data_IF_129085808433
#
_entry.id   IF_129085808433
#
_cell.length_a   1.000
_cell.length_b   1.000
_cell.length_c   1.000
_cell.angle_alpha   90.00
_cell.angle_beta   90.00
_cell.angle_gamma   90.00
#
_symmetry.space_group_name_H-M   'P 1'
#
loop_
_entity.id
_entity.type
_entity.pdbx_description
1 polymer ?
#
# COMPACT_ATOMS: atom_id res chain seq x y z
N UNK A 1 -11.20 -5.69 13.67
CA UNK A 1 -10.55 -5.56 12.23
C UNK A 1 -11.36 -5.81 10.97
N UNK A 2 -11.33 -4.99 10.30
CA UNK A 2 -12.27 -4.61 9.17
C UNK A 2 -11.88 -5.96 8.30
N UNK A 3 -12.91 -7.17 8.45
CA UNK A 3 -12.46 -8.39 7.41
C UNK A 3 -13.17 -7.76 5.95
N UNK A 4 -12.85 -6.68 5.58
CA UNK A 4 -14.07 -6.82 4.18
C UNK A 4 -12.93 -6.95 3.62
N UNK A 5 -11.54 -6.47 3.34
CA UNK A 5 -10.52 -6.36 2.25
C UNK A 5 -10.14 -7.91 2.33
N UNK A 6 -9.76 -8.51 3.08
CA UNK A 6 -9.83 -10.44 3.40
C UNK A 6 -11.30 -11.09 2.55
N UNK A 7 -12.13 -10.79 2.96
CA UNK A 7 -13.18 -11.67 2.22
C UNK A 7 -13.65 -11.22 0.73
N UNK A 8 -13.30 -10.00 -0.03
CA UNK A 8 -12.81 -10.01 -0.94
C UNK A 8 -11.86 -10.74 -1.88
N UNK A 9 -10.76 -11.96 -1.38
CA UNK A 9 -10.17 -12.50 -1.75
C UNK A 9 -10.22 -13.45 -0.94
N UNK A 10 -10.86 -13.68 -0.30
CA UNK A 10 -11.01 -15.48 0.06
C UNK A 10 -11.18 -16.48 -1.08
N UNK A 11 -10.89 -17.79 -0.62
CA UNK A 11 -10.91 -18.71 -1.53
C UNK A 11 -12.31 -19.18 -0.77
N UNK A 12 -13.07 -20.03 -1.49
CA UNK A 12 -13.93 -20.69 -1.29
C UNK A 12 -13.88 -22.04 -1.85
N UNK A 13 -13.77 -21.95 -2.76
CA UNK A 13 -13.64 -23.34 -4.14
C UNK A 13 -12.68 -22.68 -4.94
N UNK A 14 -12.31 -24.22 -5.64
CA UNK A 14 -11.28 -23.77 -6.88
C UNK A 14 -11.26 -23.01 -7.67
N UNK A 15 -12.51 -22.37 -7.98
CA UNK A 15 -13.06 -21.09 -8.99
C UNK A 15 -12.95 -20.29 -8.37
N UNK A 16 -12.95 -19.69 -7.21
CA UNK A 16 -12.38 -18.54 -6.47
C UNK A 16 -10.48 -18.15 -6.91
N UNK A 17 -10.02 -19.41 -7.22
CA UNK A 17 -8.92 -18.89 -7.36
C UNK A 17 -8.41 -18.23 -8.31
N UNK A 18 -9.03 -17.98 -9.40
CA UNK A 18 -9.29 -17.78 -10.81
C UNK A 18 -9.78 -16.12 -10.63
N UNK A 19 -11.06 -15.69 -9.60
CA UNK A 19 -11.67 -14.87 -9.52
C UNK A 19 -10.73 -13.76 -8.55
N UNK A 20 -10.35 -14.40 -7.51
CA UNK A 20 -8.90 -13.77 -6.29
C UNK A 20 -7.70 -13.54 -7.25
N UNK A 21 -7.04 -13.93 -8.11
CA UNK A 21 -6.18 -13.48 -9.05
C UNK A 21 -6.10 -12.46 -9.82
N UNK A 22 -7.88 -12.76 -10.34
CA UNK A 22 -8.21 -11.31 -10.95
C UNK A 22 -8.03 -10.03 -10.61
N UNK A 23 -8.99 -9.99 -9.05
CA UNK A 23 -9.63 -9.25 -8.57
C UNK A 23 -8.06 -8.77 -7.76
N UNK A 24 -7.04 -9.57 -7.52
CA UNK A 24 -5.66 -8.92 -7.11
C UNK A 24 -5.06 -8.01 -7.84
N UNK A 25 -5.31 -8.71 -9.17
CA UNK A 25 -4.13 -7.74 -10.27
C UNK A 25 -5.33 -6.41 -10.10
N UNK A 26 -6.33 -6.57 -10.68
CA UNK A 26 -7.13 -5.06 -10.38
C UNK A 26 -6.93 -4.09 -9.58
N UNK A 27 -6.82 -5.01 -8.22
CA UNK A 27 -6.21 -3.81 -7.00
C UNK A 27 -5.13 -3.69 -6.95
N UNK A 28 -3.99 -4.31 -7.59
CA UNK A 28 -2.98 -4.05 -7.68
C UNK A 28 -2.37 -2.23 -8.62
N UNK A 29 -3.46 -2.56 -9.50
CA UNK A 29 -3.45 -0.74 -10.28
C UNK A 29 -3.45 0.27 -10.04
N UNK A 30 -4.22 0.27 -9.03
CA UNK A 30 -4.76 1.52 -8.08
C UNK A 30 -4.72 1.71 -6.26
N UNK A 31 -3.82 0.59 -6.03
CA UNK A 31 -3.81 0.80 -4.62
C UNK A 31 -2.90 1.52 -4.00
N UNK A 32 -1.98 1.93 -4.45
CA UNK A 32 -0.96 3.11 -4.49
C UNK A 32 -1.98 4.64 -4.09
N UNK A 33 -2.71 4.54 -5.55
CA UNK A 33 -3.97 5.97 -5.14
C UNK A 33 -4.62 6.09 -4.26
N UNK A 34 -5.07 4.76 -3.32
CA UNK A 34 -5.91 4.53 -1.96
C UNK A 34 -4.91 4.97 -0.94
N UNK A 35 -3.92 4.52 -0.98
CA UNK A 35 -2.82 5.29 0.27
C UNK A 35 -2.67 6.65 -0.01
N UNK A 36 -2.99 7.14 -1.17
CA UNK A 36 -2.13 8.91 -1.64
C UNK A 36 -3.59 9.59 -1.54
N UNK A 37 -4.48 8.95 -2.10
CA UNK A 37 -5.81 9.92 -0.58
C UNK A 37 -6.35 9.74 0.55
N UNK A 38 -5.56 8.42 1.38
CA UNK A 38 -5.44 8.37 2.65
C UNK A 38 -4.81 9.67 3.12
N UNK A 39 -3.30 9.65 3.19
CA UNK A 39 -2.44 10.54 3.18
C UNK A 39 -2.65 11.98 2.75
N UNK A 40 -3.51 12.20 1.70
CA UNK A 40 -3.90 13.79 1.14
C UNK A 40 -5.33 14.26 2.30
N UNK A 41 -5.83 13.09 3.05
CA UNK A 41 -6.93 13.35 3.78
C UNK A 41 -6.36 14.22 5.31
N UNK A 42 -7.19 15.20 5.62
CA UNK A 42 -6.77 15.64 7.21
C UNK A 42 -6.53 15.38 8.45
N UNK A 43 -7.83 14.01 8.29
CA UNK A 43 -8.16 13.19 9.23
C UNK A 43 -6.95 11.87 9.26
N UNK A 44 -6.52 11.87 8.59
CA UNK A 44 -5.18 10.77 8.34
C UNK A 44 -4.12 11.67 9.51
N UNK A 45 -3.78 10.25 10.39
CA UNK A 45 -2.14 10.50 11.03
C UNK A 45 -0.85 10.90 9.68
N UNK A 46 -0.60 10.55 8.92
CA UNK A 46 0.09 10.94 7.81
C UNK A 46 -0.43 11.72 6.83
N UNK A 47 0.80 13.00 6.38
CA UNK A 47 0.85 13.55 4.83
C UNK A 47 1.76 12.92 4.15
N UNK A 48 1.44 13.09 2.89
CA UNK A 48 2.27 12.32 1.42
C UNK A 48 2.82 13.72 0.99
N UNK A 49 4.48 13.51 1.17
CA UNK A 49 5.17 14.39 0.37
C UNK A 49 5.19 14.11 -0.82
N UNK A 50 5.16 13.01 -1.64
CA UNK A 50 5.54 12.63 -2.76
C UNK A 50 6.36 10.99 -2.14
N UNK A 51 6.74 10.89 -3.81
CA UNK A 51 8.07 9.81 -4.19
C UNK A 51 8.86 10.26 -3.52
N UNK A 52 9.86 9.42 -2.58
CA UNK A 52 11.40 9.90 -2.45
C UNK A 52 12.39 8.29 -3.14
N UNK A 53 13.56 9.22 -3.17
CA UNK A 53 14.70 8.34 -3.90
C UNK A 53 15.64 8.14 -2.57
N UNK A 54 15.99 6.98 -2.12
CA UNK A 54 17.24 6.60 -1.65
C UNK A 54 18.52 6.32 -2.16
N UNK A 55 19.89 7.07 -2.21
CA UNK A 55 21.14 6.60 -2.42
C UNK A 55 21.47 5.67 -1.21
N UNK A 56 22.38 4.65 -1.65
CA UNK A 56 23.26 3.99 -0.31
C UNK A 56 24.44 4.83 -0.49
N UNK A 57 25.40 4.64 0.35
CA UNK A 57 26.86 4.84 -0.09
C UNK A 57 27.82 4.32 -0.53
N UNK A 58 27.12 3.07 -1.37
CA UNK A 58 27.94 1.87 -1.89
C UNK A 58 27.87 2.30 -3.43
N UNK A 59 26.72 3.33 -3.71
CA UNK A 59 26.85 3.39 -5.24
C UNK A 59 25.66 4.79 -5.89
N UNK A 60 26.09 4.99 -7.19
CA UNK A 60 24.74 6.57 -7.42
C UNK A 60 23.55 6.37 -8.20
N UNK A 61 23.06 4.54 -7.96
CA UNK A 61 22.05 4.09 -8.17
C UNK A 61 21.57 4.37 -7.21
N UNK A 62 19.83 5.22 -7.29
CA UNK A 62 18.75 5.74 -6.63
C UNK A 62 17.83 4.71 -6.79
N UNK A 63 16.88 4.21 -5.43
CA UNK A 63 15.86 3.21 -5.47
C UNK A 63 14.94 4.74 -5.01
N UNK A 64 13.94 4.37 -5.68
CA UNK A 64 12.52 5.29 -5.99
C UNK A 64 11.58 4.13 -4.78
N UNK A 65 11.11 4.94 -3.71
CA UNK A 65 10.07 4.03 -2.58
C UNK A 65 8.69 4.94 -3.15
N UNK A 66 7.42 4.45 -2.25
CA UNK A 66 6.38 4.70 -3.20
C UNK A 66 6.00 6.40 -2.09
N UNK A 67 6.32 6.13 -1.28
CA UNK A 67 5.87 7.64 -0.26
C UNK A 67 6.77 8.12 0.73
N UNK A 68 6.79 9.25 0.62
CA UNK A 68 7.70 9.57 1.90
C UNK A 68 6.34 10.63 3.00
N UNK A 69 6.30 9.88 3.98
CA UNK A 69 5.19 10.39 4.56
C UNK A 69 5.26 10.98 6.09
N UNK A 70 5.55 11.92 6.26
CA UNK A 70 5.04 13.03 7.70
C UNK A 70 4.25 12.61 8.72
N UNK A 71 4.33 12.50 10.03
CA UNK A 71 3.80 12.42 10.84
C UNK A 71 2.84 13.42 11.18
N UNK A 72 1.90 14.05 11.53
CA UNK A 72 1.01 14.89 11.14
C UNK A 72 0.99 15.98 12.71
N UNK A 73 1.36 14.53 13.91
CA UNK A 73 1.67 14.94 15.64
C UNK A 73 2.72 15.55 15.11
N UNK A 74 4.00 14.97 15.34
CA UNK A 74 5.45 15.28 15.13
C UNK A 74 6.09 16.26 14.47
N UNK A 75 5.54 15.83 12.92
CA UNK A 75 6.40 16.77 12.07
C UNK A 75 7.37 15.66 11.51
N UNK A 76 7.73 14.76 12.06
CA UNK A 76 9.04 13.54 11.54
C UNK A 76 8.09 13.06 10.27
N UNK A 77 9.19 13.16 9.19
CA UNK A 77 9.38 12.21 8.24
C UNK A 77 9.68 10.84 7.80
N UNK A 78 9.52 9.99 7.27
CA UNK A 78 9.67 8.45 7.47
C UNK A 78 9.19 8.46 5.17
N UNK A 79 10.45 7.21 5.21
CA UNK A 79 10.09 6.87 3.69
C UNK A 79 9.18 5.71 4.28
N UNK A 80 8.93 4.94 2.87
CA UNK A 80 7.62 4.17 2.81
C UNK A 80 7.43 3.42 1.11
N UNK A 81 7.54 1.97 1.51
CA UNK A 81 7.62 1.18 0.66
C UNK A 81 5.98 0.37 0.68
N UNK A 82 5.62 0.20 -0.03
CA UNK A 82 4.35 -0.84 -0.48
C UNK A 82 4.51 -1.63 -0.95
N UNK A 83 3.87 -2.74 -0.36
CA UNK A 83 3.98 -4.45 -0.40
C UNK A 83 2.48 -5.09 -0.10
N UNK A 84 1.90 -4.97 -1.29
CA UNK A 84 1.08 -5.76 -1.51
C UNK A 84 0.92 -6.86 -2.11
N UNK A 85 1.19 -8.04 -1.61
CA UNK A 85 1.15 -9.18 -2.30
C UNK A 85 -0.10 -9.99 -2.15
N UNK A 86 -1.00 -9.52 -2.46
CA UNK A 86 -2.37 -10.33 -2.75
C UNK A 86 -2.18 -11.67 -3.10
N UNK A 87 -1.63 -11.84 -4.41
CA UNK A 87 -2.20 -13.22 -5.18
C UNK A 87 -0.33 -13.86 -4.56
N UNK A 88 0.73 -13.18 -4.54
CA UNK A 88 2.08 -14.03 -4.06
C UNK A 88 1.85 -15.39 -3.31
N UNK A 89 2.77 -16.39 -3.91
CA UNK A 89 2.14 -17.62 -3.61
C UNK A 89 1.16 -18.40 -2.88
N UNK A 90 0.14 -18.20 -3.45
CA UNK A 90 -0.95 -18.34 -2.75
C UNK A 90 -1.68 -17.58 -2.16
N UNK A 91 -1.59 -16.68 -1.96
CA UNK A 91 -2.34 -15.44 -0.73
C UNK A 91 -1.36 -16.07 0.28
N UNK A 92 -0.44 -16.36 0.72
CA UNK A 92 -0.02 -16.44 1.94
C UNK A 92 1.07 -15.04 2.38
N UNK A 93 1.38 -14.25 1.21
CA UNK A 93 1.99 -12.92 1.55
C UNK A 93 0.65 -12.04 2.42
N UNK A 94 -0.59 -12.23 1.91
CA UNK A 94 -1.41 -11.45 1.93
C UNK A 94 -1.77 -10.84 3.43
N UNK A 95 -1.31 -11.30 4.03
CA UNK A 95 -1.58 -11.03 5.43
C UNK A 95 0.12 -11.23 6.44
N UNK A 96 0.60 -9.75 6.75
CA UNK A 96 1.26 -9.69 7.31
C UNK A 96 1.28 -10.46 8.52
N UNK A 97 1.68 -11.49 9.34
CA UNK A 97 1.09 -12.38 10.82
C UNK A 97 3.30 -12.63 11.31
N UNK A 98 4.41 -12.60 10.53
CA UNK A 98 5.46 -12.25 11.03
C UNK A 98 6.48 -11.64 10.44
N UNK A 99 7.38 -10.85 11.22
CA UNK A 99 8.37 -10.52 10.44
C UNK A 99 9.18 -11.23 9.45
N UNK A 100 9.09 -12.18 9.31
CA UNK A 100 9.98 -13.44 8.95
C UNK A 100 9.46 -13.34 7.38
N UNK A 101 8.59 -13.27 6.91
CA UNK A 101 7.62 -12.77 5.80
C UNK A 101 8.40 -12.33 4.65
N UNK A 102 9.34 -11.06 5.69
CA UNK A 102 9.79 -9.87 4.96
C UNK A 102 10.75 -10.54 4.37
N UNK A 103 11.66 -11.30 4.66
CA UNK A 103 12.96 -12.07 3.91
C UNK A 103 13.00 -12.41 2.67
N UNK A 104 11.81 -12.78 1.99
CA UNK A 104 11.59 -13.73 0.47
C UNK A 104 12.00 -12.13 -0.24
N UNK A 105 12.00 -11.14 0.39
CA UNK A 105 12.35 -10.05 -1.14
C UNK A 105 13.60 -9.71 -0.91
N UNK A 106 14.42 -10.22 -1.47
CA UNK A 106 16.07 -9.88 -1.66
C UNK A 106 16.71 -9.20 -2.61
N UNK A 107 15.56 -8.21 -3.63
CA UNK A 107 15.84 -6.99 -4.33
C UNK A 107 16.50 -6.06 -3.27
N UNK A 108 18.05 -5.49 -4.02
CA UNK A 108 18.87 -4.28 -3.51
C UNK A 108 17.61 -3.07 -2.97
N UNK A 109 16.62 -2.51 -3.76
CA UNK A 109 15.50 -1.76 -2.95
C UNK A 109 15.31 -1.90 -2.00
N UNK A 110 14.68 -3.00 -1.89
CA UNK A 110 14.36 -3.49 -0.24
C UNK A 110 15.04 -3.55 1.00
N UNK A 111 16.18 -3.67 0.26
CA UNK A 111 17.24 -4.00 1.08
C UNK A 111 17.54 -2.64 2.07
N UNK A 112 17.30 -1.39 0.40
CA UNK A 112 17.94 0.02 0.87
C UNK A 112 16.81 0.35 2.01
N UNK A 113 15.49 0.30 1.30
CA UNK A 113 14.78 0.27 2.52
C UNK A 113 14.57 -0.11 4.00
N UNK A 114 14.72 -1.67 3.95
CA UNK A 114 15.09 -2.00 5.10
C UNK A 114 16.33 -1.09 6.04
N UNK A 115 17.65 -0.48 5.45
CA UNK A 115 18.35 -0.01 6.10
C UNK A 115 17.81 1.62 6.17
N UNK A 116 16.54 2.35 5.67
CA UNK A 116 16.28 3.77 6.42
C UNK A 116 15.55 3.44 7.50
N UNK A 117 14.96 1.89 8.12
CA UNK A 117 14.60 1.46 8.83
C UNK A 117 15.64 1.25 10.51
N UNK A 118 17.43 1.29 10.18
CA UNK A 118 18.32 1.77 10.73
C UNK A 118 18.61 2.89 10.83
N UNK A 119 19.30 3.37 11.96
CA UNK A 119 20.11 4.78 12.18
C UNK A 119 21.54 4.64 12.25
N UNK A 120 21.93 3.21 12.26
CA UNK A 120 23.30 3.10 12.07
C UNK A 120 23.50 2.72 10.46
N UNK A 121 22.49 2.90 9.65
CA UNK A 121 22.75 2.86 7.95
C UNK A 121 22.64 4.22 7.32
N UNK A 122 24.29 4.50 6.95
CA UNK A 122 24.22 6.03 6.13
C UNK A 122 23.62 5.96 4.65
N UNK A 123 22.67 6.38 4.63
CA UNK A 123 21.89 6.46 3.54
C UNK A 123 21.39 8.00 3.42
N UNK A 124 20.92 8.88 1.82
CA UNK A 124 20.81 9.92 1.90
C UNK A 124 19.55 10.01 1.41
N UNK A 125 18.75 10.34 1.32
CA UNK A 125 17.26 10.77 1.29
C UNK A 125 16.54 11.90 0.25
N UNK A 126 16.27 11.84 -1.22
CA UNK A 126 15.66 12.54 -2.02
C UNK A 126 14.28 13.17 -2.45
N UNK A 127 13.67 14.08 -2.55
CA UNK A 127 12.67 14.22 -2.43
C UNK A 127 12.27 15.56 -3.24
N UNK A 128 12.11 15.43 -4.84
CA UNK A 128 11.87 16.51 -5.85
C UNK A 128 13.19 16.77 -5.85
N UNK A 129 14.53 16.15 -6.11
CA UNK A 129 15.48 16.59 -6.34
C UNK A 129 16.20 17.42 -4.96
N UNK A 130 15.99 17.55 -3.66
CA UNK A 130 16.63 17.95 -2.85
C UNK A 130 16.90 17.00 -1.61
N UNK A 131 17.96 16.76 -1.05
CA UNK A 131 18.51 15.98 0.13
C UNK A 131 17.11 16.59 1.08
N UNK A 132 16.65 15.05 1.50
CA UNK A 132 15.84 15.26 2.91
C UNK A 132 16.50 14.27 4.18
N UNK A 133 16.24 14.93 5.42
CA UNK A 133 16.38 13.95 6.04
C UNK A 133 15.55 13.11 6.56
N UNK A 134 15.16 12.35 7.34
CA UNK A 134 14.05 10.84 7.65
C UNK A 134 14.47 10.60 9.12
N UNK A 135 13.25 10.34 9.49
CA UNK A 135 13.00 9.89 10.97
C UNK A 135 12.74 8.53 11.18
N UNK A 136 12.87 7.74 10.21
CA UNK A 136 12.80 6.19 10.08
C UNK A 136 12.32 5.76 8.66
N UNK A 137 11.37 4.56 8.90
CA UNK A 137 10.55 4.19 7.66
C UNK A 137 9.15 2.90 8.11
N UNK A 138 8.36 3.35 7.16
CA UNK A 138 6.99 2.96 7.20
C UNK A 138 6.71 1.94 6.16
N UNK A 139 6.50 0.89 6.73
CA UNK A 139 5.41 -0.26 5.58
C UNK A 139 4.31 -0.02 5.76
N UNK A 140 4.11 -0.48 3.94
CA UNK A 140 2.56 -0.74 3.94
C UNK A 140 1.82 -2.03 3.70
N UNK A 141 1.37 -2.61 4.14
CA UNK A 141 1.15 -4.11 3.73
C UNK A 141 -0.53 -3.94 3.23
N UNK A 142 -0.92 -5.35 2.19
CA UNK A 142 -2.25 -5.48 2.34
C UNK A 142 -2.90 -5.70 3.50
N UNK A 143 -2.61 -6.67 4.37
CA UNK A 143 -3.33 -6.56 5.66
C UNK A 143 -2.26 -6.75 6.53
N UNK A 144 -2.45 -6.62 8.40
CA UNK A 144 -1.55 -6.89 8.88
C UNK A 144 -2.29 -7.52 10.01
N UNK A 145 -1.27 -8.52 10.79
CA UNK A 145 -1.90 -9.43 12.45
C UNK A 145 -1.68 -8.07 13.40
N UNK A 146 -2.02 -8.30 14.26
CA UNK A 146 -1.23 -7.58 15.95
C UNK A 146 0.41 -8.16 16.26
N UNK A 147 0.32 -8.90 15.97
CA UNK A 147 1.67 -9.77 16.18
C UNK A 147 2.74 -9.48 15.34
N UNK A 148 2.31 -9.65 14.29
CA UNK A 148 2.96 -9.65 12.64
C UNK A 148 3.48 -8.12 12.24
N UNK A 149 2.66 -6.92 13.12
CA UNK A 149 3.14 -5.82 13.38
C UNK A 149 4.03 -5.36 14.18
N UNK A 150 3.74 -5.80 15.55
CA UNK A 150 4.66 -5.57 16.47
C UNK A 150 5.83 -6.24 16.37
N UNK A 151 6.23 -7.84 15.96
CA UNK A 151 7.10 -8.26 15.15
C UNK A 151 8.02 -7.45 14.08
N UNK A 152 7.39 -6.77 13.30
CA UNK A 152 8.31 -6.41 12.21
C UNK A 152 8.65 -5.05 13.25
N UNK A 153 7.76 -3.99 13.49
CA UNK A 153 8.57 -2.99 14.63
C UNK A 153 9.87 -3.34 14.86
N UNK A 154 9.69 -4.28 15.95
CA UNK A 154 10.52 -4.76 16.77
C UNK A 154 11.92 -4.99 16.28
N UNK A 155 12.12 -6.05 15.22
CA UNK A 155 13.09 -6.95 14.80
C UNK A 155 13.65 -5.93 13.36
N UNK A 156 12.72 -5.28 12.56
CA UNK A 156 13.08 -4.67 11.51
C UNK A 156 13.58 -3.05 11.82
N UNK A 157 13.22 -2.71 12.34
CA UNK A 157 13.41 -1.22 13.29
C UNK A 157 12.04 -0.12 12.91
N UNK A 158 11.06 -0.77 12.10
CA UNK A 158 10.33 0.15 11.35
C UNK A 158 9.30 1.50 12.68
N UNK A 159 9.29 2.66 11.84
CA UNK A 159 8.83 3.24 13.03
C UNK A 159 6.80 2.79 13.04
N UNK A 160 6.32 2.63 11.85
CA UNK A 160 5.07 2.20 11.67
C UNK A 160 4.79 1.21 10.82
N UNK A 161 3.94 -0.11 11.03
CA UNK A 161 3.30 -0.67 9.90
C UNK A 161 2.11 -0.85 9.93
N UNK A 162 1.83 -0.23 8.63
CA UNK A 162 0.12 0.11 8.11
C UNK A 162 -0.72 -0.58 7.17
N UNK A 163 -1.29 -1.04 6.91
CA UNK A 163 -2.54 -2.20 6.12
C UNK A 163 -3.21 -0.95 4.94
N UNK A 164 -3.47 -1.12 4.24
CA UNK A 164 -4.20 -0.75 2.93
C UNK A 164 -5.51 -1.45 3.50
N UNK A 165 -6.19 -2.67 4.48
CA UNK A 165 -7.16 -2.80 4.67
C UNK A 165 -7.63 -1.85 6.10
N UNK A 166 -6.99 -1.34 6.71
CA UNK A 166 -7.26 -0.24 7.97
C UNK A 166 -7.41 0.80 6.80
N UNK A 167 -6.49 1.33 6.00
CA UNK A 167 -6.45 2.27 5.29
C UNK A 167 -8.10 2.75 4.28
N UNK A 168 -8.33 1.60 3.94
CA UNK A 168 -9.76 1.54 3.04
C UNK A 168 -10.65 1.68 4.08
N UNK A 169 -10.93 1.07 5.57
CA UNK A 169 -11.85 1.08 6.54
C UNK A 169 -11.59 2.57 6.79
N UNK A 170 -10.60 3.46 7.52
CA UNK A 170 -11.08 4.41 7.71
C UNK A 170 -11.43 5.44 6.40
N UNK A 171 -11.20 5.30 5.36
CA UNK A 171 -11.45 5.94 4.23
C UNK A 171 -13.35 6.08 3.99
N UNK A 172 -13.62 4.52 4.10
CA UNK A 172 -14.77 4.72 4.14
C UNK A 172 -15.75 4.64 5.35
N UNK A 173 -15.21 4.71 6.40
CA UNK A 173 -15.70 5.39 7.43
C UNK A 173 -15.76 6.84 7.46
N UNK A 174 -14.62 7.56 6.55
CA UNK A 174 -14.70 9.45 6.81
C UNK A 174 -15.93 9.49 5.85
N UNK A 175 -15.76 8.51 4.77
CA UNK A 175 -17.52 9.29 3.88
C UNK A 175 -16.00 10.01 2.81
N UNK A 176 -15.22 9.34 2.87
CA UNK A 176 -14.22 10.20 1.81
C UNK A 176 -14.80 10.61 0.69
N UNK A 177 -15.24 11.44 -0.20
CA UNK A 177 -15.43 11.58 -1.66
C UNK A 177 -14.47 11.40 -2.71
N UNK A 178 -13.15 11.56 -2.71
CA UNK A 178 -12.54 10.78 -3.68
C UNK A 178 -11.93 9.78 -3.46
N UNK A 179 -11.99 9.04 -2.25
CA UNK A 179 -11.73 7.51 -2.18
C UNK A 179 -13.43 6.98 -3.24
N UNK A 180 -14.58 7.27 -2.71
CA UNK A 180 -16.03 7.04 -3.59
C UNK A 180 -15.84 7.09 -4.74
N UNK A 181 -15.07 8.25 -4.97
CA UNK A 181 -15.01 8.35 -6.44
C UNK A 181 -13.97 7.58 -7.25
N UNK A 182 -12.92 7.23 -6.46
CA UNK A 182 -11.75 6.56 -7.19
C UNK A 182 -12.60 5.66 -7.63
N UNK A 183 -13.16 4.60 -6.72
CA UNK A 183 -13.78 3.43 -6.42
C UNK A 183 -15.37 3.22 -8.05
N UNK A 184 -15.61 4.08 -7.62
CA UNK A 184 -17.13 4.15 -8.82
C UNK A 184 -16.09 4.25 -10.41
N UNK A 185 -15.27 4.82 -10.36
CA UNK A 185 -14.51 5.48 -11.67
C UNK A 185 -13.92 3.78 -12.23
N UNK A 186 -13.45 2.68 -11.02
CA UNK A 186 -12.50 1.84 -11.22
C UNK A 186 -13.79 0.80 -11.60
N UNK A 187 -14.89 0.84 -11.00
CA UNK A 187 -16.33 0.12 -11.05
C UNK A 187 -16.49 0.06 -12.78
N UNK A 188 -16.76 1.39 -12.75
CA UNK A 188 -17.09 1.91 -14.35
C UNK A 188 -16.50 1.30 -15.01
N UNK A 189 -14.87 1.59 -15.43
CA UNK A 189 -13.85 1.33 -16.58
C UNK A 189 -14.24 -0.41 -16.62
N UNK A 190 -14.43 -1.01 -15.33
CA UNK A 190 -14.60 -2.59 -15.47
C UNK A 190 -16.17 -3.00 -16.27
N UNK A 191 -16.87 -2.78 -16.03
CA UNK A 191 -17.94 -2.62 -16.94
C UNK A 191 -18.14 -2.24 -18.28
N UNK A 192 -17.72 -0.60 -18.63
CA UNK A 192 -17.64 -0.52 -19.85
C UNK A 192 -16.43 -1.69 -20.45
N UNK A 193 -15.30 -2.53 -20.00
CA UNK A 193 -14.44 -3.13 -20.54
C UNK A 193 -15.19 -4.85 -21.10
N UNK A 194 -16.21 -5.39 -19.68
CA UNK A 194 -17.28 -6.20 -20.01
C UNK A 194 -18.20 -6.18 -21.10
N UNK A 195 -18.83 -4.62 -20.97
CA UNK A 195 -19.94 -4.86 -21.97
C UNK A 195 -19.66 -4.44 -23.64
N UNK A 196 -18.41 -3.50 -23.90
CA UNK A 196 -17.72 -3.72 -25.73
C UNK A 196 -17.32 -5.38 -25.26
N UNK A 197 -16.67 -6.24 -24.91
CA UNK A 197 -16.51 -7.45 -25.08
C UNK A 197 -17.45 -8.16 -25.22
N UNK A 198 -18.75 -7.88 -24.71
CA UNK A 198 -20.11 -8.69 -24.78
C UNK A 198 -20.78 -7.76 -25.90
N UNK A 199 -20.33 -7.38 -26.69
CA UNK A 199 -21.68 -6.24 -27.60
C UNK A 199 -22.65 -5.73 -26.85
N UNK A 200 -22.44 -5.44 -25.87
CA UNK A 200 -23.81 -4.98 -25.20
C UNK A 200 -24.02 -3.70 -24.66
N UNK A 201 -25.03 -2.98 -24.41
CA UNK A 201 -24.83 -1.49 -23.96
C UNK A 201 -24.28 -1.49 -22.05
N UNK A 202 -23.25 -0.93 -22.43
CA UNK A 202 -22.84 -0.51 -20.76
C UNK A 202 -24.20 -0.24 -19.78
N UNK A 203 -23.96 -1.26 -18.35
CA UNK A 203 -24.87 -1.03 -17.57
C UNK A 203 -24.62 0.45 -16.89
N UNK A 204 -25.85 1.19 -17.09
CA UNK A 204 -25.34 2.66 -16.76
C UNK A 204 -25.97 2.57 -15.79
N UNK A 205 -25.56 2.58 -14.53
CA UNK A 205 -25.46 2.43 -12.88
C UNK A 205 -27.25 3.43 -12.56
N UNK A 206 -27.86 3.21 -11.80
CA UNK A 206 -28.95 3.85 -12.04
C UNK A 206 -29.19 5.01 -11.42
N UNK A 207 -29.51 6.03 -11.93
CA UNK A 207 -29.66 7.87 -11.35
C UNK A 207 -30.18 7.72 -10.06
N UNK A 208 -29.70 8.35 -9.32
CA UNK A 208 -30.12 8.77 -7.73
C UNK A 208 -31.41 9.77 -8.65
N UNK A 209 -32.63 9.16 -8.81
CA UNK A 209 -33.59 10.45 -8.75
C UNK A 209 -33.76 10.96 -7.45
#
# INVERSE_FOLDING_TARGET
>A
MSERLRNIFRLRSPADSERAKFLSRAFGIFSEQIVSIWSGDERSPYENLGRPTIKTAEGDRGYTLDFALRERASGRVYVSEMKCEIEFQNFKFFVLERASQLEHHKKPAFEAFLGAARPTVHQTTFLKGKSIDTDGAILIWGAVAPEGRDEAIKTKGFHDVLSVEQICADLASWKCVRYAELIGRRQKWCNELFAGLLEAAPVDAPSSD
#
